data_IF_060693673922
#
_entry.id   IF_060693673922
#
_cell.length_a   1.000
_cell.length_b   1.000
_cell.length_c   1.000
_cell.angle_alpha   90.00
_cell.angle_beta   90.00
_cell.angle_gamma   90.00
#
_symmetry.space_group_name_H-M   'P 1'
#
loop_
_entity.id
_entity.type
_entity.pdbx_description
1 polymer ?
#
# COMPACT_ATOMS: atom_id res chain seq x y z
N UNK A 1 -6.37 18.91 45.38
CA UNK A 1 -6.06 19.56 44.15
C UNK A 1 -6.59 19.11 43.24
N UNK A 2 -7.38 20.34 42.34
CA UNK A 2 -8.19 19.88 41.33
C UNK A 2 -7.50 19.75 39.81
N UNK A 3 -7.99 18.77 38.88
CA UNK A 3 -7.34 18.49 37.69
C UNK A 3 -6.95 19.25 37.05
N UNK A 4 -7.77 20.26 36.96
CA UNK A 4 -7.15 21.43 35.92
C UNK A 4 -6.21 22.37 37.28
N UNK A 5 -5.69 22.72 38.09
CA UNK A 5 -4.56 22.93 38.79
C UNK A 5 -3.27 21.86 38.30
N UNK A 6 -3.66 20.67 38.72
CA UNK A 6 -2.45 20.14 38.42
C UNK A 6 -2.06 20.35 36.40
N UNK A 7 -2.65 20.11 35.83
CA UNK A 7 -2.80 21.20 34.55
C UNK A 7 -1.77 22.07 34.27
N UNK A 8 -2.68 23.20 35.26
CA UNK A 8 -1.78 24.51 35.25
C UNK A 8 -0.28 24.60 35.64
N UNK A 9 -0.43 23.80 36.81
CA UNK A 9 0.84 24.13 37.45
C UNK A 9 2.06 23.00 36.30
N UNK A 10 1.73 21.74 35.83
CA UNK A 10 2.34 21.00 35.04
C UNK A 10 3.14 22.53 33.61
N UNK A 11 1.98 23.00 32.83
CA UNK A 11 2.13 23.74 31.73
C UNK A 11 2.95 25.03 32.57
N UNK A 12 3.16 25.85 33.54
CA UNK A 12 4.27 27.21 34.30
C UNK A 12 5.19 26.01 34.35
N UNK A 13 5.70 24.86 34.93
CA UNK A 13 6.68 24.36 35.36
C UNK A 13 7.58 23.70 33.84
N UNK A 14 6.80 23.62 32.45
CA UNK A 14 7.59 23.70 32.03
C UNK A 14 8.29 24.57 30.92
N UNK A 15 7.61 25.82 30.97
CA UNK A 15 7.63 27.00 30.71
C UNK A 15 9.08 27.90 31.25
N UNK A 16 9.13 27.27 32.69
CA UNK A 16 10.42 27.62 33.42
C UNK A 16 11.55 26.97 33.04
N UNK A 17 11.27 25.80 32.63
CA UNK A 17 12.78 25.23 32.29
C UNK A 17 12.79 24.32 30.75
N UNK A 18 12.66 25.13 29.86
CA UNK A 18 12.77 25.38 27.72
C UNK A 18 13.26 24.40 27.71
N UNK A 19 14.69 23.92 27.99
CA UNK A 19 15.31 23.17 27.06
C UNK A 19 15.41 21.88 27.82
N UNK A 20 15.09 21.78 28.77
CA UNK A 20 14.49 20.21 29.55
C UNK A 20 12.81 19.85 28.79
N UNK A 21 12.26 20.13 28.92
CA UNK A 21 11.16 20.24 28.61
C UNK A 21 11.05 20.25 26.81
N UNK A 22 11.63 20.84 26.09
CA UNK A 22 12.21 20.10 24.30
C UNK A 22 12.97 18.94 24.43
N UNK A 23 13.58 18.50 25.27
CA UNK A 23 14.48 17.18 25.43
C UNK A 23 13.40 15.98 26.23
N UNK A 24 12.83 16.46 26.64
CA UNK A 24 11.86 15.36 26.80
C UNK A 24 10.53 15.65 25.77
N UNK A 25 10.26 16.44 25.51
CA UNK A 25 9.32 16.67 24.77
C UNK A 25 9.70 15.67 23.10
N UNK A 26 10.97 15.77 23.08
CA UNK A 26 11.41 15.40 21.83
C UNK A 26 10.98 13.79 21.74
N UNK A 27 12.31 13.20 22.46
CA UNK A 27 11.65 12.02 22.66
C UNK A 27 10.43 11.16 22.35
N UNK A 28 9.49 11.65 22.82
CA UNK A 28 8.26 11.30 22.86
C UNK A 28 7.51 11.83 21.38
N UNK A 29 7.85 12.92 20.77
CA UNK A 29 7.19 13.75 19.43
C UNK A 29 8.14 12.49 18.42
N UNK A 30 9.78 12.01 18.72
CA UNK A 30 10.20 11.29 17.65
C UNK A 30 8.84 9.84 17.39
N UNK A 31 8.88 9.41 18.69
CA UNK A 31 8.21 8.02 18.56
C UNK A 31 7.07 8.24 18.36
N UNK A 32 5.82 9.07 19.21
CA UNK A 32 5.16 9.27 18.43
C UNK A 32 4.54 9.60 16.36
N UNK A 33 5.79 10.29 16.65
CA UNK A 33 5.99 10.74 14.51
C UNK A 33 6.00 9.11 14.32
N UNK A 34 6.86 8.45 14.53
CA UNK A 34 6.98 6.77 13.83
C UNK A 34 6.04 6.25 13.79
N UNK A 35 4.67 6.25 15.03
CA UNK A 35 3.98 5.21 14.77
C UNK A 35 3.23 5.66 14.39
N UNK A 36 2.90 7.27 14.28
CA UNK A 36 2.14 7.75 13.25
C UNK A 36 2.24 7.25 11.34
N UNK A 37 3.16 7.63 10.85
CA UNK A 37 3.98 7.67 9.96
C UNK A 37 3.39 6.14 9.71
N UNK A 38 4.31 5.05 10.36
CA UNK A 38 4.32 3.68 9.96
C UNK A 38 2.61 3.68 9.70
N UNK A 39 1.53 3.53 10.79
CA UNK A 39 0.43 3.10 10.42
C UNK A 39 -0.30 4.17 9.46
N UNK A 40 0.06 5.51 9.03
CA UNK A 40 -0.45 5.87 7.47
C UNK A 40 0.25 5.31 6.37
N UNK A 41 1.33 4.96 6.68
CA UNK A 41 1.66 4.34 4.86
C UNK A 41 1.51 2.57 5.11
N UNK A 42 0.50 2.04 6.17
CA UNK A 42 0.56 0.95 6.54
C UNK A 42 -1.68 0.78 6.04
N UNK A 43 -1.71 2.43 6.20
CA UNK A 43 -3.40 2.29 5.42
C UNK A 43 -3.42 3.25 4.35
N UNK A 44 -2.66 3.86 3.42
CA UNK A 44 -2.10 4.58 2.57
C UNK A 44 -2.58 3.17 1.75
N UNK A 45 -1.25 2.07 1.91
CA UNK A 45 -0.93 1.07 1.09
C UNK A 45 -2.39 0.10 0.69
N UNK A 46 -3.49 -0.01 1.91
CA UNK A 46 -4.36 -1.01 1.92
C UNK A 46 -5.51 -0.54 1.24
N UNK A 47 -5.86 0.96 1.03
CA UNK A 47 -6.87 1.67 0.29
C UNK A 47 -5.88 2.01 -1.14
N UNK A 48 -4.61 1.68 -1.22
CA UNK A 48 -4.17 1.74 -2.71
C UNK A 48 -4.28 0.27 -2.84
N UNK A 49 -4.13 -0.65 -2.26
CA UNK A 49 -4.53 -2.35 -2.93
C UNK A 49 -5.76 -2.22 -2.92
N UNK A 50 -6.62 -1.75 -2.11
CA UNK A 50 -7.90 -1.93 -2.21
C UNK A 50 -8.90 -0.96 -3.68
N UNK A 51 -8.56 -0.14 -3.83
CA UNK A 51 -8.76 0.46 -5.57
C UNK A 51 -8.02 -0.32 -6.83
N UNK A 52 -6.62 -0.76 -6.71
CA UNK A 52 -6.21 -1.58 -7.66
C UNK A 52 -7.55 -2.56 -7.98
N UNK A 53 -7.79 -3.63 -6.59
CA UNK A 53 -8.52 -4.82 -6.44
C UNK A 53 -9.52 -4.20 -7.56
N UNK A 54 -10.38 -3.04 -6.94
CA UNK A 54 -11.83 -2.67 -7.68
C UNK A 54 -11.40 -2.50 -9.31
N UNK A 55 -10.12 -2.02 -9.46
CA UNK A 55 -10.22 -1.93 -10.81
C UNK A 55 -9.80 -2.90 -12.17
N UNK A 56 -9.37 -4.41 -11.10
CA UNK A 56 -8.82 -5.51 -11.91
C UNK A 56 -10.47 -6.30 -12.25
N UNK A 57 -11.66 -5.85 -11.89
CA UNK A 57 -12.87 -6.07 -11.63
C UNK A 57 -12.92 -7.35 -10.43
N UNK A 58 -13.88 -7.48 -9.61
CA UNK A 58 -14.15 -8.43 -8.43
C UNK A 58 -14.99 -9.77 -9.19
N UNK A 59 -15.42 -10.04 -10.61
CA UNK A 59 -15.88 -10.81 -11.41
C UNK A 59 -14.61 -11.75 -12.08
N UNK A 60 -13.36 -10.88 -12.67
CA UNK A 60 -12.36 -11.57 -13.57
C UNK A 60 -11.51 -12.22 -12.90
N UNK A 61 -10.85 -13.17 -13.22
CA UNK A 61 -9.64 -13.46 -13.36
C UNK A 61 -9.27 -14.40 -14.09
N UNK A 62 -7.63 -14.59 -13.73
CA UNK A 62 -6.97 -14.81 -15.11
C UNK A 62 -6.07 -16.47 -14.63
N UNK A 63 -5.79 -16.81 -16.05
CA UNK A 63 -4.52 -18.22 -16.00
C UNK A 63 -3.73 -17.80 -16.72
N UNK A 64 -2.24 -17.96 -15.97
CA UNK A 64 -0.93 -17.94 -16.25
C UNK A 64 -0.23 -19.34 -15.89
N UNK A 65 0.91 -19.41 -17.32
CA UNK A 65 1.75 -20.12 -16.66
C UNK A 65 2.20 -20.25 -15.54
N UNK A 66 2.48 -19.56 -14.86
CA UNK A 66 3.22 -19.45 -13.81
C UNK A 66 2.48 -17.72 -13.00
N UNK A 67 2.24 -18.02 -11.95
CA UNK A 67 2.46 -16.33 -10.89
C UNK A 67 2.81 -16.55 -9.42
N UNK A 68 3.34 -15.61 -8.74
CA UNK A 68 3.68 -15.40 -7.35
C UNK A 68 2.39 -15.02 -6.93
N UNK A 69 1.92 -16.27 -6.25
CA UNK A 69 0.85 -16.34 -4.89
C UNK A 69 1.11 -16.23 -3.52
N UNK A 70 2.09 -16.38 -3.09
CA UNK A 70 3.02 -15.65 -1.62
C UNK A 70 4.35 -15.27 -1.70
N UNK A 71 4.66 -14.82 -0.74
CA UNK A 71 6.23 -13.97 -0.57
C UNK A 71 7.23 -14.76 -0.65
N UNK A 72 7.01 -15.91 -0.52
CA UNK A 72 8.11 -17.18 -0.15
C UNK A 72 8.17 -17.19 -1.72
N UNK A 73 7.24 -18.05 -2.45
CA UNK A 73 7.01 -18.90 -3.56
C UNK A 73 8.50 -18.27 -4.85
N UNK A 74 9.63 -17.47 -4.96
CA UNK A 74 9.94 -17.15 -5.78
C UNK A 74 10.51 -18.04 -6.68
N UNK A 75 11.14 -19.38 -5.69
CA UNK A 75 11.75 -19.95 -6.59
C UNK A 75 11.01 -21.10 -7.36
N UNK A 76 9.71 -21.07 -6.23
CA UNK A 76 8.36 -22.15 -6.79
C UNK A 76 8.02 -21.08 -8.45
N UNK A 77 7.76 -20.62 -8.07
CA UNK A 77 7.25 -19.65 -9.63
C UNK A 77 8.68 -19.51 -10.48
N UNK A 78 9.78 -19.43 -10.25
CA UNK A 78 10.79 -19.56 -11.64
C UNK A 78 10.95 -21.39 -11.81
N UNK A 79 10.69 -22.03 -10.86
CA UNK A 79 10.66 -23.36 -11.18
C UNK A 79 9.28 -23.86 -12.10
N UNK A 80 8.14 -23.01 -11.74
CA UNK A 80 6.90 -23.47 -12.88
C UNK A 80 7.22 -22.55 -14.31
N UNK A 81 7.67 -21.21 -14.48
CA UNK A 81 8.31 -20.70 -15.36
C UNK A 81 8.89 -21.62 -16.50
N UNK A 82 9.71 -22.53 -15.75
CA UNK A 82 10.68 -23.21 -16.40
C UNK A 82 9.90 -24.94 -17.23
N UNK A 83 9.48 -25.36 -16.14
CA UNK A 83 8.86 -26.59 -16.38
C UNK A 83 7.49 -26.81 -16.73
N UNK A 84 6.53 -25.75 -16.64
CA UNK A 84 5.11 -25.62 -16.68
C UNK A 84 5.02 -25.39 -18.35
N UNK A 85 3.97 -26.52 -18.68
CA UNK A 85 3.71 -26.16 -20.59
C UNK A 85 3.41 -24.40 -20.69
N UNK A 86 3.77 -24.50 -21.95
CA UNK A 86 3.32 -22.64 -21.89
C UNK A 86 1.57 -23.21 -22.61
N UNK A 87 0.80 -22.23 -22.16
CA UNK A 87 -0.32 -21.54 -22.05
C UNK A 87 -0.80 -21.10 -23.92
N UNK A 88 -1.42 -21.93 -24.88
CA UNK A 88 -2.03 -21.59 -26.09
C UNK A 88 -3.36 -21.23 -26.32
N UNK A 89 -3.30 -20.77 -27.51
CA UNK A 89 -5.08 -20.62 -28.51
C UNK A 89 -5.94 -21.55 -27.73
N UNK A 90 -4.93 -22.64 -27.87
CA UNK A 90 -6.19 -23.89 -28.30
C UNK A 90 -6.98 -24.15 -26.89
N UNK A 91 -5.77 -23.93 -26.11
CA UNK A 91 -6.37 -24.11 -24.47
C UNK A 91 -7.56 -23.02 -23.88
N UNK A 92 -7.27 -21.74 -24.71
CA UNK A 92 -8.52 -20.67 -24.70
C UNK A 92 -9.57 -21.20 -25.17
N UNK A 93 -9.46 -21.33 -26.77
CA UNK A 93 -10.97 -22.13 -27.27
C UNK A 93 -11.41 -23.13 -26.76
N UNK A 94 -10.74 -24.10 -25.89
CA UNK A 94 -10.83 -25.53 -24.86
C UNK A 94 -12.27 -24.85 -23.66
N UNK A 95 -11.31 -23.55 -22.87
CA UNK A 95 -12.26 -22.89 -21.82
C UNK A 95 -13.22 -22.10 -22.36
N UNK A 96 -12.97 -21.59 -23.42
CA UNK A 96 -14.49 -21.11 -24.44
C UNK A 96 -15.61 -21.90 -24.74
N UNK A 97 -15.40 -23.07 -25.67
CA UNK A 97 -16.03 -23.83 -25.71
C UNK A 97 -16.39 -24.61 -24.52
N UNK A 98 -16.12 -24.58 -23.56
CA UNK A 98 -16.71 -25.84 -22.53
C UNK A 98 -17.04 -24.94 -20.76
N UNK A 99 -16.62 -23.87 -21.10
CA UNK A 99 -16.57 -22.75 -19.44
C UNK A 99 -18.38 -22.63 -19.51
N UNK A 100 -19.24 -22.92 -18.92
CA UNK A 100 -20.67 -22.68 -18.45
C UNK A 100 -20.42 -21.65 -17.64
N UNK A 101 -20.03 -21.61 -16.34
CA UNK A 101 -20.00 -20.93 -15.46
C UNK A 101 -19.47 -19.00 -15.92
N UNK A 102 -18.83 -18.90 -17.04
CA UNK A 102 -17.99 -17.85 -17.88
C UNK A 102 -19.01 -16.73 -18.82
N UNK A 103 -19.06 -15.63 -18.08
CA UNK A 103 -19.54 -14.96 -19.03
C UNK A 103 -18.96 -14.84 -20.73
N UNK A 104 -17.48 -14.47 -20.53
CA UNK A 104 -16.49 -13.69 -21.60
C UNK A 104 -15.36 -14.63 -21.42
N UNK A 105 -14.58 -15.35 -21.90
CA UNK A 105 -13.42 -15.67 -22.62
C UNK A 105 -12.03 -15.24 -23.34
N UNK A 106 -11.20 -14.41 -22.95
CA UNK A 106 -10.02 -14.32 -23.69
C UNK A 106 -8.60 -14.59 -23.29
N UNK A 107 -7.89 -14.40 -24.47
CA UNK A 107 -6.59 -14.27 -24.44
C UNK A 107 -5.59 -12.76 -24.70
N UNK A 108 -4.81 -13.06 -24.14
CA UNK A 108 -3.86 -11.84 -24.02
C UNK A 108 -1.75 -12.51 -23.92
N UNK A 109 -1.41 -11.49 -24.50
CA UNK A 109 0.01 -11.32 -24.38
C UNK A 109 0.95 -10.46 -24.29
N UNK A 110 1.79 -10.33 -23.53
CA UNK A 110 2.35 -8.63 -23.31
C UNK A 110 4.14 -9.06 -23.09
N UNK A 111 4.44 -7.29 -23.96
CA UNK A 111 6.12 -7.22 -24.39
C UNK A 111 6.08 -6.07 -23.63
N UNK A 112 7.42 -5.57 -24.07
CA UNK A 112 7.51 -4.08 -24.18
C UNK A 112 7.76 -3.75 -25.31
N UNK A 113 7.47 -2.55 -25.93
CA UNK A 113 8.10 -1.81 -26.89
C UNK A 113 7.99 -0.46 -26.97
N UNK A 114 9.03 0.10 -27.63
CA UNK A 114 9.31 1.43 -28.28
C UNK A 114 8.35 1.70 -29.46
N UNK A 115 7.49 3.01 -29.08
CA UNK A 115 6.91 3.85 -29.91
C UNK A 115 7.58 5.08 -30.31
N UNK A 116 7.03 5.23 -31.95
CA UNK A 116 7.64 6.21 -32.34
C UNK A 116 6.98 6.78 -33.56
N UNK A 117 6.83 8.14 -33.65
CA UNK A 117 6.01 9.02 -35.17
C UNK A 117 7.04 9.93 -35.04
N UNK A 118 7.40 10.57 -36.23
CA UNK A 118 8.51 11.41 -36.66
C UNK A 118 9.92 11.55 -35.92
N UNK A 119 10.12 12.50 -34.78
CA UNK A 119 11.26 12.43 -34.24
C UNK A 119 10.56 12.05 -32.64
N UNK A 120 9.33 11.94 -32.10
CA UNK A 120 8.96 11.91 -30.77
C UNK A 120 9.33 10.63 -30.70
N UNK A 121 9.58 10.10 -29.83
CA UNK A 121 9.47 8.69 -29.06
C UNK A 121 9.15 8.57 -27.45
N UNK A 122 8.22 7.42 -27.56
CA UNK A 122 8.13 6.95 -25.93
C UNK A 122 8.97 5.42 -25.49
N UNK A 123 9.42 4.92 -25.19
CA UNK A 123 10.05 4.48 -24.34
C UNK A 123 9.60 3.35 -22.88
N UNK A 124 9.61 1.93 -23.32
CA UNK A 124 9.18 1.35 -21.77
C UNK A 124 7.66 1.03 -22.40
N UNK A 125 6.94 0.93 -23.33
CA UNK A 125 5.30 1.18 -23.47
C UNK A 125 5.21 -0.49 -23.61
N UNK A 126 4.00 -0.41 -22.28
CA UNK A 126 3.79 -2.12 -22.51
C UNK A 126 3.05 -2.39 -23.80
N UNK A 127 3.65 -3.30 -24.48
CA UNK A 127 2.91 -3.67 -25.83
C UNK A 127 2.00 -5.13 -24.98
N UNK A 128 0.68 -4.45 -25.75
CA UNK A 128 -0.70 -6.19 -25.23
C UNK A 128 -0.58 -6.49 -26.49
N UNK A 129 -0.94 -7.62 -26.76
CA UNK A 129 -1.73 -8.59 -27.87
C UNK A 129 -3.18 -9.16 -27.14
N UNK A 130 -4.39 -8.32 -27.41
CA UNK A 130 -5.67 -8.91 -27.09
C UNK A 130 -6.32 -9.30 -27.61
N UNK A 131 -7.25 -10.12 -27.72
CA UNK A 131 -8.39 -11.23 -28.06
C UNK A 131 -9.44 -9.78 -28.33
N UNK A 132 -10.01 -9.22 -28.87
CA UNK A 132 -11.17 -8.71 -29.22
C UNK A 132 -12.44 -8.53 -28.13
N UNK A 133 -12.85 -9.24 -27.60
CA UNK A 133 -13.57 -9.18 -25.78
C UNK A 133 -13.29 -9.24 -25.18
N UNK A 134 -11.72 -8.38 -25.07
CA UNK A 134 -11.14 -8.30 -23.87
C UNK A 134 -11.37 -6.77 -23.63
N UNK A 135 -11.93 -5.69 -24.34
CA UNK A 135 -12.65 -4.82 -23.75
C UNK A 135 -13.93 -4.94 -22.55
N UNK A 136 -14.75 -6.13 -23.32
CA UNK A 136 -15.81 -6.18 -21.86
C UNK A 136 -14.84 -6.68 -20.35
N UNK A 137 -13.63 -7.03 -20.46
CA UNK A 137 -13.21 -8.02 -19.53
C UNK A 137 -12.05 -6.81 -18.53
N UNK A 138 -12.15 -5.53 -19.44
CA UNK A 138 -11.10 -4.88 -18.69
C UNK A 138 -11.65 -3.09 -18.17
N UNK A 139 -11.07 -2.94 -17.48
CA UNK A 139 -11.80 -1.10 -17.32
C UNK A 139 -11.63 0.10 -18.47
N UNK A 140 -10.92 -0.70 -18.95
CA UNK A 140 -10.49 0.63 -20.06
C UNK A 140 -11.62 1.02 -20.93
N UNK A 141 -11.54 2.27 -21.09
CA UNK A 141 -12.89 3.13 -21.66
C UNK A 141 -12.53 3.38 -23.29
N UNK A 142 -13.32 3.46 -24.12
CA UNK A 142 -12.65 4.40 -25.02
C UNK A 142 -13.14 5.92 -24.66
N UNK A 143 -11.89 6.50 -25.61
CA UNK A 143 -12.17 7.77 -25.18
C UNK A 143 -12.59 8.49 -27.05
N UNK A 144 -11.87 8.03 -27.70
CA UNK A 144 -11.79 8.13 -29.16
C UNK A 144 -12.03 6.84 -30.30
N UNK A 145 -12.49 6.81 -31.27
CA UNK A 145 -12.47 6.01 -31.99
C UNK A 145 -13.26 4.89 -32.07
N UNK A 146 -12.32 3.41 -31.95
CA UNK A 146 -12.58 2.01 -31.76
C UNK A 146 -11.97 0.82 -31.20
N UNK A 147 -12.02 0.21 -30.63
CA UNK A 147 -11.27 -0.94 -30.29
C UNK A 147 -11.53 -1.85 -31.50
N UNK A 148 -10.17 -2.90 -30.96
CA UNK A 148 -10.18 -3.75 -32.12
C UNK A 148 -11.01 -4.76 -32.28
N UNK A 149 -11.67 -5.33 -33.70
CA UNK A 149 -12.94 -5.81 -33.93
C UNK A 149 -11.98 -7.61 -34.18
N UNK A 150 -13.26 -8.54 -34.22
CA UNK A 150 -12.49 -9.85 -34.93
C UNK A 150 -12.05 -10.18 -36.28
N UNK A 151 -12.63 -8.68 -36.79
CA UNK A 151 -12.22 -8.72 -37.83
C UNK A 151 -10.92 -8.03 -38.44
N UNK A 152 -10.26 -7.73 -37.45
CA UNK A 152 -9.11 -7.23 -37.24
C UNK A 152 -8.14 -8.01 -36.64
N UNK A 153 -8.28 -9.13 -35.64
CA UNK A 153 -7.66 -10.31 -35.27
C UNK A 153 -7.59 -11.05 -36.16
N UNK A 154 -8.32 -11.80 -36.92
CA UNK A 154 -8.60 -13.11 -37.96
C UNK A 154 -7.83 -12.33 -39.29
N UNK A 155 -7.53 -11.22 -39.44
CA UNK A 155 -6.97 -10.71 -40.42
C UNK A 155 -5.27 -10.37 -40.35
N UNK A 156 -5.22 -10.50 -39.09
CA UNK A 156 -3.96 -10.06 -38.56
C UNK A 156 -3.44 -8.90 -38.98
N UNK A 157 -4.45 -7.48 -38.98
CA UNK A 157 -4.02 -6.50 -38.88
C UNK A 157 -3.11 -5.49 -38.23
N UNK A 158 -2.27 -4.57 -39.18
CA UNK A 158 -1.42 -4.20 -38.31
C UNK A 158 -2.11 -2.50 -37.69
N UNK A 159 -3.01 -2.76 -36.66
CA UNK A 159 -3.82 -1.62 -36.22
C UNK A 159 -3.92 -1.44 -34.55
N UNK A 160 -3.72 -0.91 -33.77
CA UNK A 160 -3.41 -0.35 -32.94
C UNK A 160 -4.22 0.27 -31.93
N UNK A 161 -4.96 0.16 -30.70
CA UNK A 161 -5.45 0.99 -29.90
C UNK A 161 -4.81 1.42 -28.88
N UNK A 162 -4.27 2.98 -28.25
CA UNK A 162 -3.69 3.25 -27.34
C UNK A 162 -3.61 4.14 -26.40
N UNK A 163 -2.48 3.77 -25.05
CA UNK A 163 -3.14 5.03 -23.92
C UNK A 163 -2.95 6.28 -24.20
N UNK A 164 -3.82 6.71 -23.50
CA UNK A 164 -3.58 8.36 -23.10
C UNK A 164 -2.31 9.12 -23.19
N UNK A 165 -1.25 8.78 -22.93
CA UNK A 165 -0.11 9.05 -22.54
C UNK A 165 0.80 8.77 -23.61
N UNK A 166 0.60 7.73 -24.26
CA UNK A 166 1.38 7.33 -25.92
C UNK A 166 0.80 8.33 -27.00
N UNK A 167 -0.44 8.65 -26.71
CA UNK A 167 -0.87 9.64 -27.54
C UNK A 167 -0.32 11.10 -27.88
N UNK A 168 -0.63 11.84 -26.31
CA UNK A 168 0.30 12.57 -25.45
C UNK A 168 1.73 13.23 -26.02
N UNK A 169 2.06 11.69 -26.33
CA UNK A 169 4.30 12.12 -26.37
C UNK A 169 4.30 11.48 -27.66
N UNK A 170 3.57 11.05 -27.96
CA UNK A 170 4.03 10.67 -29.38
C UNK A 170 3.34 11.56 -30.95
N UNK A 171 2.13 11.61 -30.16
CA UNK A 171 0.97 12.57 -31.34
C UNK A 171 1.20 13.43 -30.55
N UNK A 172 2.41 14.69 -30.08
CA UNK A 172 1.01 15.90 -29.36
C UNK A 172 0.79 16.84 -30.81
N UNK A 173 -0.35 17.21 -30.19
CA UNK A 173 -1.31 18.33 -30.88
C UNK A 173 -2.16 17.41 -32.49
N UNK A 174 -1.87 16.54 -32.70
CA UNK A 174 -2.48 15.45 -33.71
C UNK A 174 -3.35 14.61 -33.62
N UNK A 175 -4.39 14.71 -34.15
CA UNK A 175 -5.54 13.82 -34.10
C UNK A 175 -4.98 12.42 -34.10
N UNK A 176 -4.77 11.39 -33.24
CA UNK A 176 -4.34 10.17 -33.48
C UNK A 176 -4.80 9.47 -34.39
N UNK A 177 -6.10 9.63 -34.63
CA UNK A 177 -7.17 8.63 -35.29
C UNK A 177 -6.06 8.28 -36.43
N UNK A 178 -6.21 7.16 -37.38
CA UNK A 178 -5.64 7.06 -38.61
C UNK A 178 -4.18 7.31 -38.92
N UNK A 179 -3.44 7.74 -37.91
CA UNK A 179 -1.96 7.85 -38.25
C UNK A 179 -1.53 6.83 -38.16
N UNK A 180 -0.40 6.50 -38.55
CA UNK A 180 0.74 5.00 -38.54
C UNK A 180 1.87 5.56 -37.47
N UNK A 181 1.79 5.11 -36.21
CA UNK A 181 2.80 5.05 -35.54
C UNK A 181 3.64 3.55 -35.56
N UNK A 182 4.94 3.59 -35.24
CA UNK A 182 5.94 2.74 -35.54
C UNK A 182 6.14 2.26 -34.02
N UNK A 183 5.87 0.72 -34.12
CA UNK A 183 5.62 0.05 -32.91
C UNK A 183 6.50 -1.35 -32.71
N UNK A 184 8.25 -0.83 -32.44
CA UNK A 184 8.98 -1.87 -32.30
C UNK A 184 9.25 -2.16 -33.78
N UNK A 185 10.10 -1.19 -34.50
CA UNK A 185 10.00 -0.76 -35.76
C UNK A 185 8.81 -1.40 -37.16
N UNK A 186 7.62 -1.62 -36.67
CA UNK A 186 6.60 -2.23 -37.30
C UNK A 186 5.25 -1.05 -37.32
N UNK A 187 4.49 -0.92 -38.67
CA UNK A 187 3.78 0.49 -38.53
C UNK A 187 2.09 -0.23 -38.00
N UNK A 188 1.78 0.93 -37.23
CA UNK A 188 0.53 0.37 -36.59
C UNK A 188 -0.43 1.52 -37.47
N UNK A 189 -1.41 1.42 -37.46
CA UNK A 189 -2.53 2.31 -37.65
C UNK A 189 -3.42 2.60 -36.37
N UNK A 190 -3.33 3.81 -35.73
CA UNK A 190 -4.01 3.87 -34.10
C UNK A 190 -5.54 3.83 -35.09
N UNK A 191 -6.19 3.03 -34.47
CA UNK A 191 -7.92 3.03 -34.47
C UNK A 191 -8.55 3.59 -33.63
N UNK A 192 -7.92 3.81 -32.34
CA UNK A 192 -8.73 4.16 -31.24
C UNK A 192 -7.33 4.42 -30.02
N UNK A 193 -8.23 5.64 -29.19
CA UNK A 193 -7.49 5.88 -27.59
C UNK A 193 -8.26 5.65 -26.35
N UNK A 194 -7.37 5.60 -25.56
CA UNK A 194 -8.35 4.70 -24.16
C UNK A 194 -8.41 6.32 -23.40
N UNK A 195 -9.74 6.42 -22.62
CA UNK A 195 -10.14 7.34 -21.77
C UNK A 195 -8.87 7.37 -20.43
N UNK A 196 -8.03 8.15 -20.48
CA UNK A 196 -7.14 8.76 -19.21
C UNK A 196 -7.77 7.96 -17.83
N UNK A 197 -6.38 7.01 -17.80
CA UNK A 197 -6.93 6.54 -16.44
C UNK A 197 -5.65 7.05 -15.46
N UNK A 198 -5.08 7.38 -15.62
CA UNK A 198 -4.34 8.60 -14.82
C UNK A 198 -2.92 7.91 -14.19
N UNK A 199 -2.56 8.34 -12.83
CA UNK A 199 -1.29 7.65 -12.76
C UNK A 199 -1.33 6.97 -11.10
N UNK A 200 -0.69 5.91 -10.93
CA UNK A 200 -0.98 5.33 -9.70
C UNK A 200 0.71 5.06 -9.02
N UNK A 201 1.04 5.42 -7.83
CA UNK A 201 2.64 5.55 -7.58
C UNK A 201 3.33 5.81 -8.50
N UNK A 202 3.01 6.80 -8.98
CA UNK A 202 3.86 7.53 -10.44
C UNK A 202 4.44 6.75 -11.36
N UNK A 203 3.59 5.59 -11.72
CA UNK A 203 3.42 5.06 -12.82
C UNK A 203 2.22 5.11 -13.24
N UNK A 204 2.23 5.79 -14.43
CA UNK A 204 1.21 5.64 -15.59
C UNK A 204 0.78 4.95 -15.77
N UNK A 205 -0.90 4.66 -16.02
CA UNK A 205 -1.51 3.57 -16.05
C UNK A 205 -2.11 3.51 -17.86
N UNK A 206 -1.52 4.71 -18.12
CA UNK A 206 -1.45 5.27 -19.68
C UNK A 206 -0.54 5.00 -21.01
N UNK A 207 0.47 4.00 -20.10
CA UNK A 207 1.51 4.13 -20.52
C UNK A 207 1.67 2.38 -21.60
N UNK A 208 0.10 2.38 -22.42
CA UNK A 208 0.26 1.14 -23.12
C UNK A 208 0.12 1.09 -25.17
N UNK A 209 0.15 0.27 -25.57
CA UNK A 209 -0.56 0.02 -27.02
C UNK A 209 -1.28 -1.65 -27.06
N UNK A 210 -1.92 -1.77 -27.35
CA UNK A 210 -2.73 -2.77 -27.70
C UNK A 210 -2.97 -3.12 -29.22
N UNK A 211 -2.41 -3.77 -29.27
CA UNK A 211 -2.65 -4.68 -30.95
C UNK A 211 -3.30 -5.78 -30.73
N UNK A 212 -4.17 -7.03 -32.18
CA UNK A 212 -4.98 -7.92 -31.81
C UNK A 212 -3.38 -9.06 -31.58
N UNK A 213 -4.03 -9.94 -31.07
CA UNK A 213 -3.41 -11.12 -30.28
C UNK A 213 -3.07 -11.90 -31.21
N UNK A 214 -3.34 -12.05 -32.76
CA UNK A 214 -2.68 -12.82 -33.89
C UNK A 214 -1.96 -12.09 -34.06
N UNK A 215 -1.75 -10.18 -34.14
CA UNK A 215 -0.66 -9.90 -35.14
C UNK A 215 0.76 -9.89 -34.10
N UNK A 216 0.08 -9.66 -32.97
CA UNK A 216 1.41 -10.06 -31.92
C UNK A 216 1.86 -11.64 -31.36
N UNK A 217 1.49 -12.36 -31.76
CA UNK A 217 1.94 -13.73 -31.80
C UNK A 217 2.99 -13.83 -32.70
N UNK A 218 2.23 -13.50 -34.31
CA UNK A 218 3.34 -13.73 -35.20
C UNK A 218 4.18 -12.55 -35.09
N UNK A 219 4.27 -11.70 -34.68
CA UNK A 219 5.39 -10.88 -34.49
C UNK A 219 6.57 -11.31 -33.22
N UNK A 220 5.85 -11.81 -32.26
CA UNK A 220 7.02 -12.29 -31.89
C UNK A 220 6.90 -13.80 -31.30
N UNK A 221 6.08 -14.64 -31.75
CA UNK A 221 6.16 -16.16 -32.25
C UNK A 221 4.88 -16.79 -31.59
N UNK A 222 4.01 -17.72 -31.97
CA UNK A 222 3.39 -18.53 -31.41
C UNK A 222 3.67 -19.56 -30.51
N UNK A 223 4.93 -19.73 -29.78
CA UNK A 223 5.56 -20.69 -28.93
C UNK A 223 5.91 -19.89 -27.91
N UNK A 224 5.04 -18.72 -27.35
CA UNK A 224 5.12 -18.53 -26.42
C UNK A 224 3.79 -18.36 -25.49
N UNK A 225 3.77 -18.42 -24.03
CA UNK A 225 2.57 -18.85 -22.89
C UNK A 225 1.64 -17.23 -23.28
N UNK A 226 0.16 -17.59 -23.45
CA UNK A 226 -0.66 -16.87 -23.25
C UNK A 226 -0.99 -16.34 -22.13
N UNK A 227 -1.54 -15.24 -21.57
CA UNK A 227 -2.51 -15.15 -20.43
C UNK A 227 -3.71 -15.86 -20.48
N UNK A 228 -4.88 -16.34 -20.16
CA UNK A 228 -6.09 -16.28 -20.48
C UNK A 228 -7.08 -15.71 -19.53
N UNK A 229 -7.87 -14.52 -19.81
CA UNK A 229 -8.49 -13.94 -18.84
C UNK A 229 -10.12 -14.09 -18.79
N UNK A 230 -10.67 -14.90 -17.77
CA UNK A 230 -11.87 -15.28 -17.80
C UNK A 230 -13.01 -13.94 -16.85
N UNK A 231 -14.15 -14.04 -17.84
CA UNK A 231 -15.11 -13.37 -16.41
C UNK A 231 -16.22 -14.29 -16.35
N UNK A 232 -16.53 -13.89 -14.78
CA UNK A 232 -17.45 -15.12 -14.22
C UNK A 232 -18.29 -14.23 -14.42
N UNK A 233 -19.88 -15.25 -14.89
CA UNK A 233 -21.43 -14.76 -15.31
C UNK A 233 -22.13 -14.06 -13.94
N UNK A 234 -23.18 -13.36 -14.48
CA UNK A 234 -23.32 -12.57 -13.10
C UNK A 234 -24.40 -13.02 -12.07
N UNK A 235 -24.18 -12.91 -11.19
CA UNK A 235 -24.30 -13.25 -9.96
C UNK A 235 -23.38 -14.76 -9.28
N UNK A 236 -22.37 -15.22 -10.45
CA UNK A 236 -22.02 -16.67 -10.05
C UNK A 236 -20.98 -15.97 -9.02
N UNK A 237 -20.49 -17.04 -8.13
CA UNK A 237 -18.76 -16.59 -7.24
C UNK A 237 -18.13 -16.99 -7.82
N UNK A 238 -17.18 -16.29 -8.04
CA UNK A 238 -15.84 -16.24 -9.25
C UNK A 238 -14.99 -17.91 -8.75
N UNK A 239 -15.07 -17.90 -7.83
CA UNK A 239 -14.58 -19.34 -7.09
C UNK A 239 -14.92 -20.39 -7.86
N UNK A 240 -16.23 -20.56 -7.97
CA UNK A 240 -17.18 -21.91 -8.77
C UNK A 240 -16.90 -22.14 -10.54
N UNK A 241 -16.76 -20.66 -10.95
CA UNK A 241 -16.00 -20.17 -12.39
C UNK A 241 -14.66 -20.63 -12.02
N UNK A 242 -13.74 -20.18 -11.04
CA UNK A 242 -12.23 -21.07 -11.36
C UNK A 242 -12.34 -22.66 -11.10
N UNK A 243 -12.94 -22.73 -10.02
CA UNK A 243 -13.06 -24.58 -10.24
C UNK A 243 -13.73 -25.40 -11.49
N UNK A 244 -14.42 -24.74 -12.26
CA UNK A 244 -14.44 -25.22 -13.14
C UNK A 244 -13.79 -25.06 -14.30
N UNK A 245 -12.56 -23.71 -14.77
CA UNK A 245 -11.90 -23.85 -15.58
C UNK A 245 -10.83 -24.48 -15.27
N UNK A 246 -10.24 -24.55 -13.61
CA UNK A 246 -9.47 -25.33 -13.55
C UNK A 246 -9.34 -27.16 -13.73
N UNK A 247 -10.99 -26.74 -13.34
CA UNK A 247 -10.91 -29.03 -13.92
C UNK A 247 -10.79 -29.32 -15.22
N UNK A 248 -11.21 -27.74 -16.16
CA UNK A 248 -11.10 -28.14 -17.75
C UNK A 248 -9.69 -28.04 -18.23
N UNK A 249 -9.22 -27.15 -17.81
CA UNK A 249 -7.63 -27.14 -17.64
C UNK A 249 -6.64 -28.41 -17.58
N UNK A 250 -6.86 -28.96 -16.51
CA UNK A 250 -6.18 -29.73 -15.93
C UNK A 250 -6.47 -31.51 -16.39
N UNK A 251 -7.85 -31.48 -17.02
CA UNK A 251 -8.43 -32.81 -17.85
C UNK A 251 -7.89 -32.46 -19.19
N UNK A 252 -7.62 -31.05 -19.98
CA UNK A 252 -6.72 -30.83 -21.18
C UNK A 252 -5.22 -31.35 -20.91
N UNK A 253 -4.76 -30.77 -19.88
CA UNK A 253 -3.40 -30.71 -19.26
C UNK A 253 -3.36 -32.54 -18.98
N UNK A 254 -4.41 -32.99 -19.06
CA UNK A 254 -3.72 -34.96 -18.38
C UNK A 254 -3.70 -34.74 -17.24
N UNK A 255 -3.56 -34.28 -16.51
CA UNK A 255 -3.16 -34.06 -14.68
C UNK A 255 -4.11 -35.03 -14.05
N UNK A 256 -3.33 -35.68 -13.61
CA UNK A 256 -3.68 -36.60 -12.44
C UNK A 256 -4.29 -35.64 -11.29
N UNK A 257 -5.25 -36.58 -10.38
CA UNK A 257 -5.05 -35.81 -9.46
C UNK A 257 -4.78 -35.57 -7.69
N UNK A 258 -3.46 -35.83 -7.99
CA UNK A 258 -2.49 -35.79 -6.76
C UNK A 258 -1.37 -34.93 -7.34
N UNK A 259 -1.52 -34.85 -8.68
CA UNK A 259 -0.29 -33.74 -9.34
C UNK A 259 -1.06 -32.19 -9.19
N UNK A 260 0.07 -30.84 -8.36
CA UNK A 260 -0.46 -30.06 -8.56
C UNK A 260 -0.83 -29.27 -9.51
N UNK A 261 -1.59 -28.01 -9.86
CA UNK A 261 -1.51 -27.82 -11.17
C UNK A 261 -0.17 -26.88 -11.80
N UNK A 262 -0.42 -27.13 -13.24
CA UNK A 262 0.87 -26.97 -14.01
C UNK A 262 0.76 -25.36 -14.55
N UNK A 263 -0.22 -25.04 -14.12
CA UNK A 263 -0.54 -23.51 -14.24
C UNK A 263 -1.17 -22.30 -13.16
N UNK A 264 -1.73 -21.41 -13.03
CA UNK A 264 -1.79 -20.73 -11.65
C UNK A 264 -3.03 -19.77 -12.29
N UNK A 265 -4.21 -19.88 -11.32
CA UNK A 265 -5.06 -18.85 -11.35
C UNK A 265 -5.37 -17.90 -10.55
N UNK A 266 -5.56 -16.29 -10.82
CA UNK A 266 -5.13 -15.31 -10.19
C UNK A 266 -6.56 -14.71 -10.83
N UNK A 267 -6.15 -13.84 -9.03
CA UNK A 267 -7.77 -13.26 -8.83
C UNK A 267 -7.59 -11.70 -7.70
N UNK A 268 -8.26 -11.17 -8.63
CA UNK A 268 -8.54 -9.83 -7.23
C UNK A 268 -7.96 -10.31 -5.71
N UNK A 269 -8.48 -11.57 -5.31
CA UNK A 269 -8.03 -12.11 -4.44
C UNK A 269 -6.64 -12.45 -3.70
N UNK A 270 -6.27 -13.71 -4.85
CA UNK A 270 -4.68 -13.76 -4.92
C UNK A 270 -4.17 -12.64 -4.53
N UNK A 271 -4.33 -11.26 -5.63
CA UNK A 271 -3.80 -10.05 -5.49
C UNK A 271 -3.32 -9.31 -4.01
N UNK A 272 -4.99 -9.35 -3.77
CA UNK A 272 -5.33 -9.04 -2.28
C UNK A 272 -4.53 -9.70 -1.21
N UNK A 273 -4.40 -11.16 -1.32
CA UNK A 273 -3.75 -12.03 -0.28
C UNK A 273 -2.17 -11.63 -0.17
N UNK A 274 -1.44 -11.67 -1.59
CA UNK A 274 -0.23 -11.43 -1.86
C UNK A 274 -0.16 -10.01 -1.09
N UNK A 275 -0.71 -8.99 -1.62
CA UNK A 275 -0.50 -7.59 -1.13
C UNK A 275 -0.45 -7.49 0.75
N UNK A 276 -1.77 -8.11 0.75
CA UNK A 276 -1.45 -8.17 2.56
C UNK A 276 -0.53 -9.11 3.23
N UNK A 277 -0.29 -9.68 2.62
CA UNK A 277 1.32 -10.54 3.00
C UNK A 277 2.77 -9.77 2.90
N UNK A 278 2.43 -8.84 2.12
CA UNK A 278 3.64 -7.73 1.84
C UNK A 278 3.28 -6.64 3.00
N UNK A 279 2.45 -6.22 3.14
CA UNK A 279 1.91 -5.41 4.17
C UNK A 279 2.30 -5.71 5.38
N UNK A 280 1.75 -7.31 5.72
CA UNK A 280 1.79 -7.35 6.92
C UNK A 280 3.38 -7.59 7.53
N UNK A 281 4.03 -8.46 6.49
CA UNK A 281 5.66 -8.79 6.62
C UNK A 281 6.74 -6.95 7.00
N UNK A 282 6.17 -5.86 6.59
CA UNK A 282 6.84 -4.41 6.58
C UNK A 282 5.95 -3.92 8.17
N UNK A 283 4.53 -4.40 8.25
CA UNK A 283 4.11 -4.16 9.87
C UNK A 283 5.53 -4.72 10.71
N UNK A 284 5.27 -6.38 10.55
CA UNK A 284 5.87 -7.37 11.21
C UNK A 284 7.66 -6.95 11.85
N UNK A 285 8.20 -6.02 11.37
CA UNK A 285 9.34 -5.36 11.06
C UNK A 285 9.16 -3.57 11.56
N UNK A 286 8.45 -3.43 11.39
CA UNK A 286 7.96 -1.35 11.62
C UNK A 286 7.36 -1.35 13.48
N UNK A 287 6.91 -2.69 13.45
CA UNK A 287 6.27 -2.49 14.83
C UNK A 287 7.39 -2.50 16.01
N UNK A 288 8.18 -3.54 15.89
CA UNK A 288 9.00 -3.39 16.97
C UNK A 288 10.10 -2.33 16.90
N UNK A 289 10.10 -1.72 15.76
CA UNK A 289 11.11 -0.49 15.70
C UNK A 289 10.80 0.47 16.15
N UNK A 290 8.96 0.89 16.12
CA UNK A 290 8.11 1.38 16.41
C UNK A 290 8.06 1.26 18.42
N UNK A 291 7.98 0.59 18.90
CA UNK A 291 7.85 -0.07 20.13
C UNK A 291 9.16 0.38 21.03
N UNK A 292 10.49 -0.11 20.16
CA UNK A 292 11.80 0.51 20.91
C UNK A 292 11.82 2.12 20.89
N UNK A 293 11.32 2.98 19.62
CA UNK A 293 11.31 4.48 19.88
C UNK A 293 10.32 5.13 20.71
N UNK A 294 8.86 4.03 20.87
CA UNK A 294 8.15 4.32 22.35
C UNK A 294 9.03 4.45 23.72
N UNK A 295 9.70 3.50 23.80
CA UNK A 295 10.75 2.41 24.86
C UNK A 295 11.63 4.08 25.35
N UNK A 296 12.14 4.25 24.27
CA UNK A 296 13.55 5.03 24.67
C UNK A 296 13.08 6.46 24.79
N UNK A 297 11.74 6.93 24.10
CA UNK A 297 11.17 8.02 24.91
C UNK A 297 10.61 8.24 25.89
N UNK A 298 9.84 7.05 26.60
CA UNK A 298 9.30 7.28 28.24
C UNK A 298 10.90 6.86 29.18
N UNK A 299 12.13 6.21 28.58
CA UNK A 299 13.07 6.03 29.31
C UNK A 299 13.50 7.34 29.67
N UNK A 300 13.57 8.34 28.65
CA UNK A 300 13.87 10.10 28.53
C UNK A 300 12.91 10.65 29.63
N UNK A 301 11.83 10.84 29.63
CA UNK A 301 10.58 10.91 30.26
C UNK A 301 10.88 10.45 31.76
N UNK A 302 11.40 9.31 32.03
CA UNK A 302 11.34 9.01 33.18
C UNK A 302 12.82 8.87 34.13
N UNK A 303 13.97 9.54 33.39
CA UNK A 303 15.34 10.22 33.65
C UNK A 303 14.80 11.76 34.11
N UNK A 304 14.37 12.55 33.44
CA UNK A 304 14.16 13.45 33.32
C UNK A 304 13.03 13.99 34.77
N UNK A 305 12.15 12.94 35.32
CA UNK A 305 10.87 13.29 36.07
C UNK A 305 11.72 13.17 37.00
N UNK A 306 13.11 11.92 37.09
CA UNK A 306 13.84 11.48 38.87
C UNK A 306 14.58 12.64 38.93
N UNK A 307 15.38 13.31 37.82
CA UNK A 307 16.24 14.76 38.35
C UNK A 307 15.15 15.54 38.70
N UNK A 308 13.55 15.85 37.85
CA UNK A 308 13.08 17.09 38.41
C UNK A 308 12.48 16.94 39.96
N UNK A 309 11.92 15.51 40.71
CA UNK A 309 12.11 15.62 41.43
C UNK A 309 13.08 15.17 42.67
N UNK A 310 14.39 15.35 42.32
CA UNK A 310 15.44 15.82 43.61
C UNK A 310 15.73 17.07 43.16
N UNK A 311 15.79 17.74 42.10
CA UNK A 311 15.58 19.26 42.22
C UNK A 311 14.52 20.14 43.41
N UNK A 312 12.95 19.13 43.06
CA UNK A 312 12.08 19.44 43.52
C UNK A 312 11.64 19.33 45.44
N UNK A 313 13.03 18.22 45.68
CA UNK A 313 12.90 17.42 46.83
C UNK A 313 12.38 18.64 48.47
N UNK A 314 12.99 19.97 48.43
CA UNK A 314 12.40 20.48 49.46
C UNK A 314 10.59 21.15 49.20
N UNK A 315 10.48 21.20 47.94
CA UNK A 315 8.94 21.84 47.66
C UNK A 315 8.22 20.95 48.28
N UNK A 316 8.43 19.75 47.88
CA UNK A 316 7.90 18.27 48.31
C UNK A 316 7.62 18.26 49.69
N UNK A 317 8.81 18.35 50.42
CA UNK A 317 8.40 18.09 51.90
C UNK A 317 8.29 19.03 52.65
N UNK A 318 7.89 20.62 52.37
CA UNK A 318 7.52 21.45 52.86
C UNK A 318 5.76 20.76 52.18
N UNK A 319 5.05 20.56 51.70
CA UNK A 319 3.84 20.17 51.13
C UNK A 319 3.68 19.27 51.90
N UNK A 320 4.50 18.32 52.36
CA UNK A 320 4.08 17.24 53.07
C UNK A 320 3.82 16.88 54.59
N UNK A 321 4.68 18.15 55.38
CA UNK A 321 4.89 19.03 56.48
C UNK A 321 3.55 19.87 56.81
N UNK A 322 2.66 20.43 55.70
CA UNK A 322 1.78 21.17 55.77
C UNK A 322 -0.08 19.84 55.40
N UNK A 323 0.66 18.31 55.34
CA UNK A 323 -0.34 17.26 55.77
C UNK A 323 -0.70 16.94 54.29
N UNK A 324 -0.16 17.06 52.71
CA UNK A 324 0.25 16.12 51.44
C UNK A 324 -0.17 14.68 51.52
N UNK A 325 -1.19 14.12 51.27
CA UNK A 325 -0.93 12.49 51.86
C UNK A 325 -0.16 11.92 50.35
N UNK A 326 0.44 10.57 50.45
CA UNK A 326 1.43 10.28 49.37
C UNK A 326 0.78 10.54 48.20
N UNK A 327 -0.63 10.32 48.12
CA UNK A 327 -1.67 9.84 46.93
C UNK A 327 -1.68 11.26 46.38
N UNK A 328 -1.53 12.27 46.71
CA UNK A 328 -1.82 13.48 46.40
C UNK A 328 -0.06 13.72 45.78
N UNK A 329 0.90 14.04 46.29
CA UNK A 329 2.38 13.89 45.59
C UNK A 329 1.96 13.00 44.52
N UNK A 330 1.61 11.78 44.54
CA UNK A 330 2.06 10.86 43.42
C UNK A 330 0.70 11.12 41.88
N UNK A 331 0.04 11.41 42.48
CA UNK A 331 -1.46 12.24 41.67
C UNK A 331 -0.97 12.99 40.53
N UNK A 332 -0.06 14.13 41.53
CA UNK A 332 0.70 15.71 40.64
C UNK A 332 1.91 15.54 40.17
N UNK A 333 2.30 14.43 40.63
CA UNK A 333 3.83 13.99 39.52
C UNK A 333 3.23 13.27 38.37
N UNK A 334 2.56 11.97 38.44
CA UNK A 334 1.91 11.47 37.58
C UNK A 334 1.05 12.28 36.24
N UNK A 335 0.22 13.15 36.85
CA UNK A 335 -0.44 14.17 35.88
C UNK A 335 0.24 14.99 35.03
N UNK A 336 1.83 15.51 35.97
CA UNK A 336 2.35 16.19 35.13
C UNK A 336 3.44 15.45 33.90
N UNK A 337 3.72 13.93 34.31
CA UNK A 337 4.32 13.12 32.88
C UNK A 337 2.72 13.03 32.00
N UNK A 338 1.65 12.77 32.47
CA UNK A 338 0.73 12.25 31.25
C UNK A 338 0.52 13.57 30.78
N UNK A 339 -0.05 14.57 31.18
CA UNK A 339 0.00 16.11 30.12
C UNK A 339 1.48 16.25 29.73
N UNK A 340 2.99 16.12 29.81
CA UNK A 340 3.97 16.15 29.34
C UNK A 340 3.70 15.21 28.16
N UNK A 341 3.67 14.04 28.25
CA UNK A 341 3.37 13.35 27.10
C UNK A 341 2.19 12.57 26.20
N UNK A 342 1.16 13.71 26.76
CA UNK A 342 -0.08 14.21 25.89
C UNK A 342 0.55 15.69 24.93
N UNK A 343 1.12 15.97 25.36
CA UNK A 343 1.55 17.23 24.68
C UNK A 343 2.54 16.88 23.78
N UNK A 344 3.57 16.08 24.23
CA UNK A 344 4.33 15.78 23.22
C UNK A 344 3.55 14.84 22.22
N UNK A 345 2.86 13.72 22.28
CA UNK A 345 2.05 13.19 21.72
C UNK A 345 0.95 14.22 20.24
N UNK A 346 0.45 14.97 20.88
CA UNK A 346 -0.09 16.21 20.13
C UNK A 346 0.75 16.96 19.01
N UNK A 347 2.39 17.30 19.45
CA UNK A 347 3.13 17.80 18.63
C UNK A 347 3.98 16.75 17.67
N UNK A 348 3.81 15.66 18.28
CA UNK A 348 4.48 14.39 17.32
C UNK A 348 3.36 14.26 16.31
N UNK A 349 2.03 14.16 16.52
CA UNK A 349 1.22 13.94 15.61
C UNK A 349 1.12 14.99 14.69
N UNK A 350 0.89 16.02 14.69
CA UNK A 350 1.41 17.50 14.22
C UNK A 350 2.18 17.42 13.33
N UNK A 351 3.48 17.41 13.64
CA UNK A 351 4.93 16.99 12.92
C UNK A 351 4.59 16.12 11.89
N UNK A 352 4.24 14.80 12.42
CA UNK A 352 4.03 13.89 11.69
C UNK A 352 2.75 14.16 10.55
N UNK A 353 1.97 14.98 10.19
CA UNK A 353 0.78 15.17 9.43
C UNK A 353 1.65 16.24 8.79
N UNK A 354 2.22 17.07 9.03
CA UNK A 354 2.72 18.48 8.01
C UNK A 354 4.56 17.22 7.73
N UNK A 355 4.77 16.25 7.95
CA UNK A 355 5.78 15.72 6.94
C UNK A 355 4.68 14.51 5.96
N UNK A 356 4.13 14.11 6.46
CA UNK A 356 3.33 12.96 5.32
C UNK A 356 2.67 14.36 4.50
N UNK A 357 2.15 14.95 4.37
CA UNK A 357 1.74 16.75 3.41
C UNK A 357 2.57 16.68 2.53
N UNK A 358 4.11 17.19 2.84
CA UNK A 358 5.32 17.20 2.18
C UNK A 358 5.65 16.07 1.32
N UNK A 359 5.53 14.89 1.93
CA UNK A 359 6.25 13.40 1.30
C UNK A 359 4.70 13.27 -0.27
N UNK A 360 3.51 13.52 0.48
CA UNK A 360 2.54 13.51 -0.40
C UNK A 360 2.19 14.22 -1.61
N UNK A 361 3.28 15.62 -1.43
CA UNK A 361 3.73 16.62 -2.79
C UNK A 361 4.35 16.26 -3.67
N UNK A 362 5.64 15.11 -2.77
CA UNK A 362 6.83 14.88 -3.61
C UNK A 362 6.93 13.30 -4.11
N UNK A 363 5.75 12.91 -3.52
CA UNK A 363 5.86 11.33 -3.98
C UNK A 363 4.53 10.91 -4.09
N UNK A 364 4.23 9.99 -4.94
CA UNK A 364 2.99 9.44 -5.60
C UNK A 364 1.98 8.35 -4.78
N UNK A 365 2.31 8.60 -2.87
CA UNK A 365 1.48 7.71 -1.81
C UNK A 365 0.89 8.06 -1.50
N UNK A 366 -0.90 7.72 -1.31
CA UNK A 366 -1.47 8.72 -0.63
C UNK A 366 -1.50 8.61 0.88
N UNK A 367 -1.35 9.73 1.33
CA UNK A 367 -0.97 10.23 2.56
C UNK A 367 -2.44 10.71 3.04
N UNK A 368 -2.88 9.97 3.34
CA UNK A 368 -4.52 9.77 4.40
C UNK A 368 -4.27 9.56 5.56
N UNK A 369 -3.79 10.52 6.39
CA UNK A 369 -3.56 10.02 8.09
C UNK A 369 -5.22 9.72 8.68
N UNK A 370 -5.35 8.81 9.22
CA UNK A 370 -6.76 8.16 9.30
C UNK A 370 -7.06 8.53 10.46
N UNK A 371 -8.01 8.94 11.07
CA UNK A 371 -8.58 9.72 12.46
C UNK A 371 -8.42 8.21 14.05
N UNK A 372 -8.19 7.28 13.18
CA UNK A 372 -8.33 5.62 14.23
C UNK A 372 -6.57 5.88 14.56
N UNK A 373 -5.59 6.27 13.84
CA UNK A 373 -4.26 6.90 13.64
C UNK A 373 -3.76 7.58 14.83
N UNK A 374 -4.73 8.67 14.92
CA UNK A 374 -4.61 9.76 15.65
C UNK A 374 -4.78 9.78 17.12
N UNK A 375 -6.30 8.87 17.22
CA UNK A 375 -6.02 8.53 18.48
C UNK A 375 -5.63 7.53 19.08
N UNK A 376 -4.79 6.85 18.02
CA UNK A 376 -4.08 6.00 18.94
C UNK A 376 -2.38 6.30 19.44
N UNK A 377 -2.20 7.85 18.66
CA UNK A 377 -0.77 8.15 18.76
C UNK A 377 -1.26 9.12 20.31
N UNK A 378 -1.90 9.69 20.55
CA UNK A 378 -2.67 10.15 21.69
C UNK A 378 -3.04 9.41 22.51
N UNK A 379 -3.29 8.17 22.35
CA UNK A 379 -3.67 7.22 23.14
C UNK A 379 -2.75 6.50 24.03
N UNK A 380 -1.22 5.95 23.29
CA UNK A 380 -0.02 5.63 23.23
C UNK A 380 0.79 6.65 24.15
N UNK A 381 0.93 7.68 23.67
CA UNK A 381 1.90 8.65 24.51
C UNK A 381 1.61 8.89 25.65
N UNK A 382 0.13 9.09 25.72
CA UNK A 382 -0.45 9.27 27.55
C UNK A 382 -0.51 7.62 28.20
N UNK A 383 -0.22 6.91 27.68
CA UNK A 383 0.03 5.62 28.07
C UNK A 383 1.77 5.34 28.42
N UNK A 384 2.62 6.00 27.67
CA UNK A 384 4.03 6.22 27.72
C UNK A 384 4.26 6.96 29.08
N UNK A 385 3.84 7.96 29.15
CA UNK A 385 3.95 9.26 30.14
C UNK A 385 3.28 8.47 31.61
N UNK A 386 2.49 7.87 31.08
CA UNK A 386 1.88 7.06 32.91
C UNK A 386 2.76 6.17 33.15
N UNK A 387 3.27 4.70 32.23
CA UNK A 387 3.95 4.13 32.68
C UNK A 387 4.97 4.53 33.19
N UNK A 388 6.12 4.96 32.67
CA UNK A 388 7.31 5.85 32.87
C UNK A 388 7.44 7.07 34.01
N UNK A 389 6.46 7.16 34.29
CA UNK A 389 6.02 8.28 35.24
C UNK A 389 6.25 7.61 36.80
N UNK A 390 5.14 6.50 36.61
CA UNK A 390 5.09 6.17 38.06
C UNK A 390 6.26 5.61 38.94
N UNK A 391 6.91 5.43 38.37
CA UNK A 391 8.68 5.33 38.83
C UNK A 391 8.91 6.35 39.59
N UNK A 392 9.48 7.62 39.32
CA UNK A 392 10.17 8.56 39.90
C UNK A 392 8.54 9.47 40.89
N UNK A 393 7.65 9.41 39.82
CA UNK A 393 6.07 9.48 41.03
C UNK A 393 6.15 9.09 42.32
N UNK A 394 6.22 7.45 42.05
CA UNK A 394 6.28 6.85 43.54
C UNK A 394 6.91 7.60 44.45
N UNK A 395 8.52 7.65 43.84
CA UNK A 395 9.70 8.18 44.39
C UNK A 395 9.43 9.37 45.19
N UNK A 396 8.93 10.40 44.75
CA UNK A 396 8.84 11.31 45.49
C UNK A 396 7.68 11.55 46.14
N UNK A 397 6.80 10.84 46.14
CA UNK A 397 5.64 10.67 47.07
C UNK A 397 6.37 9.80 48.60
N UNK A 398 7.05 9.03 48.29
CA UNK A 398 7.89 8.30 49.60
C UNK A 398 9.08 8.98 50.32
N UNK A 399 9.79 10.24 49.77
CA UNK A 399 10.22 11.14 50.85
C UNK A 399 10.13 11.39 51.56
N UNK A 400 10.71 11.70 52.98
CA UNK A 400 10.33 11.75 53.95
C UNK A 400 10.69 13.12 54.41
N UNK A 401 9.70 13.58 55.38
CA UNK A 401 9.43 15.43 55.10
C UNK A 401 10.95 15.91 55.62
N UNK A 402 10.84 15.05 56.87
CA UNK A 402 12.32 15.95 57.59
C UNK A 402 13.91 15.97 56.85
N UNK A 403 13.87 14.45 56.31
CA UNK A 403 15.06 14.25 55.38
C UNK A 403 15.12 15.39 53.88
N UNK A 404 13.47 15.85 53.78
CA UNK A 404 13.89 16.52 52.19
C UNK A 404 13.76 18.22 52.70
N UNK A 405 13.24 18.45 54.33
CA UNK A 405 13.84 19.89 54.62
C UNK A 405 15.32 19.89 54.75
N UNK A 406 15.88 18.47 55.08
CA UNK A 406 17.38 18.95 55.33
C UNK A 406 18.20 18.67 54.39
N UNK A 407 18.05 18.70 53.58
CA UNK A 407 18.72 18.74 51.50
C UNK A 407 18.97 20.17 51.77
N UNK A 408 20.30 20.63 51.40
CA UNK A 408 20.49 21.52 50.93
C UNK A 408 20.08 21.66 49.16
#
# INVERSE_FOLDING_TARGET
MTLVEAIRVALSSILAHKLRSFLTLLGVIIGVAVVVAVATVIEGANAYVAEKIANLGSDVFLIEKASIQNLGDFEKYLNALRKNPDLTLDDENALRANLKLAQEVGASAASSAIVKYGNQVSEGVSLMGYTPNMINMSSTQIDSGRFITEFDDDNNRMVCFIGSQVAKEVLPGIDPIGKQIKVNNLLFQVIGVAREQGSVLGQSQDNFVIIPLSTFLKMFGSRRSIAIRIKAGDGIPIEDAQDEARMIMRARHHLDYHLEDDFSIVSSDTTRQLFGQIIGAVAAVALPITAISLIVGGIVIMNIMLVSVTERTKEIGIRKSMGARHRDILLQFLIESVTLSGLGGIIGLLFAYFTMKIVAQLTPVPAALPLWAAALAIIVSSSVGLFFGIYPANKAARLDPVEALRAE
#
